data_IF_421325467827
#
_entry.id   IF_421325467827
#
_cell.length_a   1.000
_cell.length_b   1.000
_cell.length_c   1.000
_cell.angle_alpha   90.00
_cell.angle_beta   90.00
_cell.angle_gamma   90.00
#
_symmetry.space_group_name_H-M   'P 1'
#
loop_
_entity.id
_entity.type
_entity.pdbx_description
1 polymer ?
#
# COMPACT_ATOMS: atom_id res chain seq x y z
N UNK A 1 5.71 11.23 2.89
CA UNK A 1 4.59 12.49 3.31
C UNK A 1 4.82 12.94 4.07
N UNK A 2 4.10 12.23 5.18
CA UNK A 2 3.37 13.17 6.72
C UNK A 2 4.61 13.88 7.11
N UNK A 3 5.57 13.35 7.50
CA UNK A 3 6.53 13.78 8.35
C UNK A 3 7.10 15.08 7.96
N UNK A 4 7.54 14.95 6.07
CA UNK A 4 8.02 16.09 5.66
C UNK A 4 7.25 17.40 5.06
N UNK A 5 5.77 17.18 5.68
CA UNK A 5 4.96 18.26 5.92
C UNK A 5 4.74 18.85 7.03
N UNK A 6 5.14 18.51 8.41
CA UNK A 6 5.71 18.61 9.63
C UNK A 6 6.62 19.64 9.68
N UNK A 7 7.94 18.96 8.77
CA UNK A 7 9.08 19.74 8.72
C UNK A 7 9.26 20.75 7.86
N UNK A 8 8.32 20.43 6.72
CA UNK A 8 7.91 22.02 5.78
C UNK A 8 7.47 23.04 6.30
N UNK A 9 6.86 22.75 6.90
CA UNK A 9 6.05 24.20 8.20
C UNK A 9 7.62 25.05 9.10
N UNK A 10 7.88 24.20 9.68
CA UNK A 10 8.78 24.73 10.21
C UNK A 10 10.15 25.32 9.83
N UNK A 11 10.62 24.52 8.32
CA UNK A 11 12.01 24.40 7.01
C UNK A 11 11.09 24.62 5.70
N UNK A 12 10.58 25.39 5.44
CA UNK A 12 10.12 25.79 3.73
C UNK A 12 11.64 25.42 2.79
N UNK A 13 11.23 24.59 2.25
CA UNK A 13 12.06 23.78 1.60
C UNK A 13 11.38 22.71 0.34
N UNK A 14 11.82 23.56 -1.59
CA UNK A 14 11.40 23.03 -2.69
C UNK A 14 12.40 21.44 -2.48
N UNK A 15 13.41 21.08 -1.88
CA UNK A 15 13.87 20.04 -2.14
C UNK A 15 12.66 19.01 -0.70
N UNK A 16 12.00 19.84 0.19
CA UNK A 16 11.50 18.64 0.77
C UNK A 16 9.88 18.31 0.18
N UNK A 17 9.58 19.75 -0.84
CA UNK A 17 8.67 19.76 -1.53
C UNK A 17 8.52 18.00 -2.74
N UNK A 18 9.69 18.84 -3.03
CA UNK A 18 9.98 17.29 -3.99
C UNK A 18 9.88 16.07 -3.56
N UNK A 19 10.74 15.75 -2.00
CA UNK A 19 10.56 14.28 -1.88
C UNK A 19 9.58 14.32 -0.78
N UNK A 20 8.38 14.73 -0.64
CA UNK A 20 7.17 14.72 -0.23
C UNK A 20 6.54 14.03 -1.06
N UNK A 21 6.31 14.55 -2.95
CA UNK A 21 5.63 14.35 -3.47
C UNK A 21 5.96 13.25 -4.12
N UNK A 22 7.88 12.69 -4.28
CA UNK A 22 8.19 11.73 -4.84
C UNK A 22 7.39 10.02 -3.52
N UNK A 23 7.55 10.56 -2.54
CA UNK A 23 6.82 9.54 -1.29
C UNK A 23 5.46 9.50 -1.75
N UNK A 24 4.85 10.36 -1.83
CA UNK A 24 3.40 10.04 -1.86
C UNK A 24 3.09 9.26 -3.18
N UNK A 25 3.54 9.38 -4.11
CA UNK A 25 3.47 9.30 -5.77
C UNK A 25 3.79 7.98 -5.65
N UNK A 26 4.99 7.39 -5.25
CA UNK A 26 5.01 6.17 -4.50
C UNK A 26 4.43 5.39 -3.77
N UNK A 27 4.23 5.74 -2.83
CA UNK A 27 2.48 5.07 -2.17
C UNK A 27 1.49 4.80 -3.18
N UNK A 28 1.47 6.00 -3.37
CA UNK A 28 0.63 5.74 -4.95
C UNK A 28 0.28 4.68 -5.49
N UNK A 29 1.82 4.67 -6.61
CA UNK A 29 1.72 3.39 -7.48
C UNK A 29 1.48 1.73 -6.64
N UNK A 30 2.46 1.49 -5.53
CA UNK A 30 2.52 0.52 -4.53
C UNK A 30 0.61 0.34 -4.20
N UNK A 31 -0.07 1.34 -4.06
CA UNK A 31 -1.26 1.25 -3.44
C UNK A 31 -2.08 0.53 -4.27
N UNK A 32 -2.07 1.25 -5.94
CA UNK A 32 -2.31 1.15 -7.42
C UNK A 32 -2.26 -0.79 -7.72
N UNK A 33 -1.02 -1.00 -7.71
CA UNK A 33 -1.00 -2.27 -7.75
C UNK A 33 -1.05 -3.24 -6.66
N UNK A 34 -1.27 -3.23 -5.38
CA UNK A 34 -1.95 -4.13 -4.61
C UNK A 34 -3.35 -4.19 -5.61
N UNK A 35 -4.14 -3.16 -5.56
CA UNK A 35 -5.53 -3.05 -5.88
C UNK A 35 -5.81 -4.03 -6.82
N UNK A 36 -4.64 -4.25 -7.40
CA UNK A 36 -4.88 -5.09 -8.89
C UNK A 36 -4.56 -6.31 -9.02
N UNK A 37 -3.73 -6.35 -7.91
CA UNK A 37 -3.46 -7.86 -7.49
C UNK A 37 -4.85 -8.47 -6.83
N UNK A 38 -5.35 -7.69 -5.95
CA UNK A 38 -6.63 -8.30 -5.34
C UNK A 38 -7.67 -8.08 -6.47
N UNK A 39 -8.27 -7.42 -7.40
CA UNK A 39 -8.85 -7.23 -8.93
C UNK A 39 -8.56 -8.32 -10.05
N UNK A 40 -7.16 -8.96 -9.80
CA UNK A 40 -6.70 -9.74 -10.48
C UNK A 40 -6.61 -9.49 -11.55
N UNK A 41 -6.20 -8.00 -11.87
CA UNK A 41 -6.18 -7.54 -13.39
C UNK A 41 -4.57 -8.00 -13.25
N UNK A 42 -4.10 -8.28 -12.36
CA UNK A 42 -2.42 -9.16 -12.88
C UNK A 42 -1.97 -9.80 -11.84
N UNK A 43 -1.13 -10.87 -12.12
CA UNK A 43 -1.16 -11.79 -11.05
C UNK A 43 -0.43 -10.89 -9.74
N UNK A 44 -0.10 -11.90 -8.57
CA UNK A 44 0.46 -11.09 -7.04
C UNK A 44 1.67 -11.81 -6.77
N UNK A 45 2.31 -11.54 -5.83
CA UNK A 45 3.50 -12.04 -5.48
C UNK A 45 3.76 -13.41 -5.28
N UNK A 46 4.75 -14.36 -5.87
CA UNK A 46 4.07 -15.65 -5.47
C UNK A 46 4.47 -16.09 -4.03
N UNK A 47 5.47 -15.32 -3.45
CA UNK A 47 5.20 -15.64 -2.02
C UNK A 47 4.00 -15.42 -1.09
N UNK A 48 2.69 -14.16 -1.78
CA UNK A 48 1.39 -13.87 -0.82
C UNK A 48 0.08 -14.46 -1.75
N UNK A 49 0.35 -14.72 -3.04
CA UNK A 49 -0.44 -15.33 -3.58
C UNK A 49 -0.71 -16.75 -4.75
N UNK A 50 0.77 -17.14 -4.33
CA UNK A 50 0.94 -18.92 -4.76
C UNK A 50 0.18 -19.85 -4.28
N UNK A 51 -0.13 -20.74 -4.54
CA UNK A 51 -0.78 -21.69 -4.37
C UNK A 51 -0.41 -22.85 -2.76
N UNK A 52 0.35 -22.39 -1.88
CA UNK A 52 0.54 -22.83 -0.86
C UNK A 52 1.61 -23.25 -0.54
N UNK A 53 2.91 -23.42 -1.99
CA UNK A 53 3.82 -23.67 -1.76
C UNK A 53 4.87 -23.29 -1.16
N UNK A 54 4.70 -22.36 -0.54
CA UNK A 54 5.40 -21.52 0.55
C UNK A 54 4.91 -22.12 2.33
N UNK A 55 3.98 -23.00 2.28
CA UNK A 55 3.11 -23.53 3.45
C UNK A 55 3.76 -24.64 3.14
N UNK A 56 4.31 -25.82 2.45
CA UNK A 56 4.65 -27.03 2.35
C UNK A 56 6.13 -26.89 2.99
N UNK A 57 6.61 -25.58 3.58
CA UNK A 57 7.97 -26.12 4.04
C UNK A 57 7.19 -25.80 5.61
N UNK A 58 5.94 -25.62 6.09
CA UNK A 58 5.62 -25.59 7.49
C UNK A 58 4.84 -27.62 7.72
N UNK A 59 5.66 -27.85 9.06
CA UNK A 59 5.37 -29.05 9.77
C UNK A 59 4.09 -29.10 9.83
N UNK A 60 3.03 -30.63 9.67
CA UNK A 60 1.68 -30.83 9.63
C UNK A 60 1.14 -30.03 10.77
N UNK A 61 2.15 -30.37 11.74
CA UNK A 61 1.14 -29.71 13.30
C UNK A 61 1.29 -28.14 12.91
N UNK A 62 2.03 -27.89 12.42
CA UNK A 62 2.21 -25.86 12.71
C UNK A 62 1.15 -25.55 11.77
N UNK A 63 0.90 -26.39 10.44
CA UNK A 63 -0.73 -26.19 9.90
C UNK A 63 -2.19 -26.59 10.49
N UNK A 64 -2.35 -27.48 11.49
CA UNK A 64 -3.28 -27.35 11.86
C UNK A 64 -3.11 -27.11 13.71
N UNK A 65 -2.21 -26.43 13.94
CA UNK A 65 -2.65 -25.46 15.00
C UNK A 65 -3.38 -23.87 15.27
N UNK A 66 -4.69 -24.96 15.70
CA UNK A 66 -5.76 -23.83 15.76
C UNK A 66 -5.47 -23.09 16.83
N UNK A 67 -4.64 -23.19 17.22
CA UNK A 67 -4.46 -21.95 18.52
C UNK A 67 -3.54 -20.81 17.78
N UNK A 68 -3.37 -20.83 16.31
CA UNK A 68 -2.33 -19.56 16.11
C UNK A 68 -3.57 -18.76 14.67
N UNK A 69 -4.91 -19.65 14.53
CA UNK A 69 -5.38 -18.74 12.87
C UNK A 69 -6.39 -17.61 13.30
N UNK A 70 -5.71 -16.58 13.63
CA UNK A 70 -5.92 -15.47 12.91
C UNK A 70 -5.82 -15.95 11.10
N UNK A 71 -7.33 -15.61 10.35
CA UNK A 71 -7.04 -15.82 8.91
C UNK A 71 -5.96 -15.31 8.48
N UNK A 72 -5.25 -15.72 7.98
CA UNK A 72 -3.88 -15.62 7.14
C UNK A 72 -4.54 -15.11 5.82
N UNK A 73 -4.52 -13.44 5.41
CA UNK A 73 -5.38 -12.95 4.29
C UNK A 73 -4.26 -13.09 3.12
N UNK A 74 -4.83 -13.67 2.28
CA UNK A 74 -3.79 -13.38 1.02
C UNK A 74 -3.61 -12.05 0.18
N UNK A 75 -2.68 -11.59 -0.75
CA UNK A 75 -2.76 -10.35 -1.13
C UNK A 75 -3.69 -10.17 -1.98
N UNK A 76 -4.04 -11.21 -2.72
CA UNK A 76 -5.11 -11.60 -3.66
C UNK A 76 -6.56 -11.33 -3.62
N UNK A 77 -6.96 -11.31 -2.35
CA UNK A 77 -8.05 -11.44 -1.52
C UNK A 77 -8.64 -10.25 -0.63
N UNK A 78 -9.75 -9.55 -1.08
CA UNK A 78 -10.33 -7.90 -0.82
C UNK A 78 -10.69 -8.39 0.97
N UNK A 79 -9.79 -7.99 1.95
CA UNK A 79 -9.71 -8.35 3.39
C UNK A 79 -10.82 -7.47 3.57
N UNK A 80 -10.98 -6.02 3.37
CA UNK A 80 -11.89 -5.34 3.50
C UNK A 80 -12.21 -3.89 2.57
N UNK A 81 -13.19 -3.44 2.21
CA UNK A 81 -13.54 -2.75 1.35
C UNK A 81 -14.87 -1.53 1.74
N UNK A 82 -14.68 -0.56 1.15
CA UNK A 82 -15.94 0.57 1.76
C UNK A 82 -16.22 1.54 0.48
N UNK A 83 -17.74 1.58 0.39
CA UNK A 83 -17.77 1.88 -0.95
C UNK A 83 -17.75 1.02 -2.05
N UNK A 84 -17.99 0.24 -2.07
CA UNK A 84 -16.65 -0.81 -3.25
C UNK A 84 -15.32 -0.79 -3.60
N UNK A 85 -14.94 -0.02 -2.49
CA UNK A 85 -13.12 0.05 -3.23
C UNK A 85 -12.22 -0.09 -1.63
N UNK A 86 -11.22 -1.21 -2.04
CA UNK A 86 -10.62 -1.74 -1.39
C UNK A 86 -9.93 -0.87 -0.22
N UNK A 87 -9.29 -1.25 0.73
CA UNK A 87 -8.46 -0.34 1.45
C UNK A 87 -7.01 -0.15 0.41
N UNK A 88 -6.18 -1.08 -0.08
CA UNK A 88 -4.87 -0.03 -0.72
C UNK A 88 -5.60 0.43 -1.91
N UNK A 89 -6.79 0.21 -2.55
CA UNK A 89 -7.36 1.03 -3.38
C UNK A 89 -7.86 2.46 -2.75
N UNK A 90 -8.39 2.80 -1.87
CA UNK A 90 -8.60 3.96 -0.89
C UNK A 90 -6.87 4.71 -0.59
N UNK A 91 -6.03 3.68 -0.13
CA UNK A 91 -4.99 4.40 0.01
C UNK A 91 -3.91 5.25 -0.77
N UNK A 92 -4.13 4.56 -2.32
CA UNK A 92 -3.81 4.70 -3.79
C UNK A 92 -4.34 5.90 -3.85
N UNK A 93 -5.72 6.10 -3.77
CA UNK A 93 -6.47 7.59 -3.78
C UNK A 93 -5.97 8.59 -2.84
N UNK A 94 -5.87 8.49 -1.88
CA UNK A 94 -5.43 9.50 -0.78
C UNK A 94 -4.21 9.72 -0.91
N UNK A 95 -3.44 8.90 -1.68
CA UNK A 95 -1.39 9.30 -1.92
C UNK A 95 -1.80 9.91 -2.87
N UNK A 96 -2.71 9.84 -4.25
CA UNK A 96 -2.57 10.47 -5.10
C UNK A 96 -2.96 11.86 -5.25
N UNK A 97 -3.83 11.95 -4.49
CA UNK A 97 -4.61 13.38 -3.81
C UNK A 97 -3.42 14.52 -3.02
N UNK A 98 -2.93 13.47 -2.25
CA UNK A 98 -1.58 14.07 -1.42
C UNK A 98 -0.29 14.60 -2.46
N UNK A 99 0.05 13.80 -3.29
CA UNK A 99 0.54 14.04 -4.31
C UNK A 99 0.54 15.32 -5.33
N UNK A 100 -0.73 15.10 -5.76
CA UNK A 100 -1.18 16.66 -5.94
C UNK A 100 -0.89 17.52 -5.24
N UNK A 101 -1.39 17.96 -4.19
CA UNK A 101 -1.34 19.19 -3.49
C UNK A 101 0.69 19.33 -2.88
N UNK A 102 1.23 17.67 -3.06
CA UNK A 102 2.48 18.80 -2.65
C UNK A 102 3.68 19.27 -4.22
N UNK A 103 2.48 18.66 -5.61
CA UNK A 103 3.27 19.30 -6.84
C UNK A 103 2.32 21.04 -6.78
N UNK A 104 1.20 20.99 -6.58
CA UNK A 104 0.77 22.34 -6.41
C UNK A 104 1.37 23.36 -5.31
N UNK A 105 2.21 22.68 -4.10
CA UNK A 105 3.06 23.86 -3.15
C UNK A 105 4.33 24.05 -4.15
N UNK A 106 4.64 23.33 -4.95
CA UNK A 106 6.37 23.31 -5.56
C UNK A 106 5.96 24.60 -6.65
N UNK A 107 4.90 24.44 -7.61
CA UNK A 107 4.88 25.22 -8.44
C UNK A 107 4.14 26.70 -7.49
N UNK A 108 3.58 26.93 -6.69
CA UNK A 108 3.39 28.13 -5.99
C UNK A 108 4.74 28.74 -5.23
N UNK A 109 6.08 28.00 -5.58
CA UNK A 109 7.04 28.31 -4.31
C UNK A 109 7.93 28.72 -5.67
#
# INVERSE_FOLDING_TARGET
ASLLGVILIAIPSRILMMLGAISAFTTAIIGAFHSGVELKWWAGPISCSGNGDSLLSLSGEDLLATNVLDKVVMCDEISWAFIGISMPAWNAVLSAVLCVMWLVALRRT
#
